data_IF_135289523742
#
_entry.id   IF_135289523742
#
_cell.length_a   1.000
_cell.length_b   1.000
_cell.length_c   1.000
_cell.angle_alpha   90.00
_cell.angle_beta   90.00
_cell.angle_gamma   90.00
#
_symmetry.space_group_name_H-M   'P 1'
#
loop_
_entity.id
_entity.type
_entity.pdbx_description
1 polymer ?
#
# COMPACT_ATOMS: atom_id res chain seq x y z
N UNK A 1 -18.43 28.00 2.84
CA UNK A 1 -17.15 28.72 1.66
C UNK A 1 -18.03 28.74 0.51
N UNK A 2 -18.44 30.14 -0.71
CA UNK A 2 -18.53 29.87 -1.98
C UNK A 2 -17.69 29.94 -2.80
N UNK A 3 -17.96 28.89 -4.07
CA UNK A 3 -16.68 28.72 -4.78
C UNK A 3 -15.94 30.04 -5.32
N UNK A 4 -16.81 30.98 -5.33
CA UNK A 4 -16.33 32.45 -5.99
C UNK A 4 -15.79 32.89 -4.78
N UNK A 5 -15.78 33.12 -3.63
CA UNK A 5 -15.27 33.56 -2.24
C UNK A 5 -14.05 32.87 -2.19
N UNK A 6 -12.53 33.28 -2.00
CA UNK A 6 -11.32 32.74 -1.55
C UNK A 6 -10.28 33.24 -2.73
N UNK A 7 -9.67 33.33 -1.82
CA UNK A 7 -8.15 33.00 -2.64
C UNK A 7 -6.49 32.27 -2.23
N UNK A 8 -6.65 31.87 -3.39
CA UNK A 8 -4.98 30.42 -2.96
C UNK A 8 -4.12 31.81 -2.50
N UNK A 9 -3.37 31.87 -1.19
CA UNK A 9 -2.09 32.45 -0.60
C UNK A 9 -1.08 31.42 -1.23
N UNK A 10 -1.01 29.97 -1.16
CA UNK A 10 0.08 29.20 -1.53
C UNK A 10 -0.48 27.84 -1.71
N UNK A 11 0.33 27.04 -2.80
CA UNK A 11 -0.06 25.66 -2.73
C UNK A 11 1.97 25.13 -3.29
N UNK A 12 2.21 24.22 -2.51
CA UNK A 12 3.08 24.16 -2.39
C UNK A 12 3.37 22.62 -2.37
N UNK A 13 3.86 21.77 -3.02
CA UNK A 13 4.29 20.27 -3.30
C UNK A 13 5.48 19.71 -2.04
N UNK A 14 4.85 18.76 -1.17
CA UNK A 14 5.83 18.15 0.19
C UNK A 14 6.24 16.66 -0.70
N UNK A 15 7.76 16.93 -0.74
CA UNK A 15 8.50 16.21 -1.16
C UNK A 15 8.62 15.34 0.01
N UNK A 16 8.93 13.97 -0.09
CA UNK A 16 9.66 12.77 0.50
C UNK A 16 11.06 12.63 0.80
N UNK A 17 11.55 13.26 1.94
CA UNK A 17 12.99 13.43 1.97
C UNK A 17 13.71 12.46 1.55
N UNK A 18 13.41 10.75 1.44
CA UNK A 18 14.16 9.41 1.64
C UNK A 18 12.96 9.04 0.83
N UNK A 19 13.11 8.49 -0.60
CA UNK A 19 12.05 7.55 -1.12
C UNK A 19 12.77 5.66 -1.50
N UNK A 20 14.21 6.00 -0.78
CA UNK A 20 14.89 4.85 -1.19
C UNK A 20 14.55 3.76 0.02
N UNK A 21 14.18 4.42 1.76
CA UNK A 21 14.59 3.74 2.79
C UNK A 21 12.36 3.04 2.90
N UNK A 22 12.84 1.73 3.53
CA UNK A 22 11.29 1.34 4.13
C UNK A 22 10.71 1.82 5.25
N UNK A 23 9.63 2.87 5.20
CA UNK A 23 9.31 3.75 6.78
C UNK A 23 7.93 2.57 7.22
N UNK A 24 7.50 2.66 8.12
CA UNK A 24 6.26 2.38 8.64
C UNK A 24 5.08 3.60 8.98
N UNK A 25 3.98 3.77 8.14
CA UNK A 25 3.21 4.31 8.51
C UNK A 25 2.06 4.16 9.04
N UNK A 26 1.36 4.80 10.41
CA UNK A 26 -0.07 4.69 10.63
C UNK A 26 -0.84 5.56 9.93
N UNK A 27 -1.92 5.25 9.88
CA UNK A 27 -3.07 5.50 9.61
C UNK A 27 -4.61 5.95 10.37
N UNK A 28 -5.17 6.86 10.66
CA UNK A 28 -6.18 6.76 11.44
C UNK A 28 -6.90 7.30 10.29
N UNK A 29 -7.89 6.22 10.49
CA UNK A 29 -9.45 6.23 9.45
C UNK A 29 -10.49 6.83 9.79
N UNK A 30 -11.37 6.96 9.29
CA UNK A 30 -12.79 6.84 9.72
C UNK A 30 -13.26 6.91 8.18
N UNK A 31 -14.10 5.57 8.28
CA UNK A 31 -14.96 5.19 6.75
C UNK A 31 -16.73 4.90 7.09
N UNK A 32 -16.98 4.72 6.15
CA UNK A 32 -18.86 4.40 6.16
C UNK A 32 -18.88 3.22 5.20
N UNK A 33 -19.35 1.76 6.38
CA UNK A 33 -19.73 0.21 6.43
C UNK A 33 -21.07 1.00 5.60
N UNK A 34 -21.48 -0.09 5.05
CA UNK A 34 -22.92 -0.85 4.52
C UNK A 34 -24.28 -0.46 6.07
N UNK A 35 -23.74 -0.70 7.14
CA UNK A 35 -24.64 -0.43 8.43
C UNK A 35 -23.85 0.34 9.53
N UNK A 36 -23.01 1.36 8.75
CA UNK A 36 -22.64 2.59 9.96
C UNK A 36 -21.03 3.04 9.62
N UNK A 37 -20.89 3.73 10.62
CA UNK A 37 -19.19 4.50 10.43
C UNK A 37 -18.44 4.21 11.48
N UNK A 38 -17.33 4.07 11.21
CA UNK A 38 -16.31 3.12 11.68
C UNK A 38 -15.04 3.82 12.09
N UNK A 39 -14.27 4.13 13.11
CA UNK A 39 -12.89 4.15 13.01
C UNK A 39 -12.26 2.87 13.01
N UNK A 40 -11.17 3.14 12.46
CA UNK A 40 -9.61 2.44 12.50
C UNK A 40 -8.29 2.58 12.41
N UNK A 41 -7.49 2.03 12.96
CA UNK A 41 -5.99 2.49 12.71
C UNK A 41 -5.40 1.47 11.93
N UNK A 42 -4.55 1.27 10.94
CA UNK A 42 -3.92 0.39 9.86
C UNK A 42 -2.42 1.13 10.06
N UNK A 43 -1.59 0.19 9.88
CA UNK A 43 -0.08 0.28 9.71
C UNK A 43 -0.12 -0.37 8.34
N UNK A 44 1.22 0.53 6.89
CA UNK A 44 1.40 0.15 5.77
C UNK A 44 3.10 0.01 6.23
N UNK A 45 3.62 -0.42 5.53
CA UNK A 45 5.53 -0.67 5.56
C UNK A 45 5.73 0.12 3.88
N UNK A 46 5.73 1.33 3.57
CA UNK A 46 6.06 2.21 2.68
C UNK A 46 7.08 2.51 2.09
N UNK A 47 7.89 2.91 1.28
CA UNK A 47 8.48 3.71 1.30
C UNK A 47 8.26 5.45 1.15
N UNK A 48 7.12 5.98 0.76
CA UNK A 48 6.59 7.16 1.25
C UNK A 48 5.25 7.14 1.12
N UNK A 49 4.67 8.23 2.32
CA UNK A 49 3.52 8.58 2.46
C UNK A 49 2.02 8.28 1.36
N UNK A 50 2.50 8.48 0.16
CA UNK A 50 1.36 8.70 -1.12
C UNK A 50 1.30 7.20 -1.09
N UNK A 51 2.45 6.29 -1.14
CA UNK A 51 2.17 4.69 -1.38
C UNK A 51 1.25 4.19 -0.55
N UNK A 52 1.94 4.27 0.74
CA UNK A 52 0.77 3.74 1.69
C UNK A 52 -0.60 4.27 2.29
N UNK A 53 -0.77 5.67 1.73
CA UNK A 53 -2.12 6.29 1.25
C UNK A 53 -3.17 5.16 -0.07
N UNK A 54 -2.42 4.94 -0.83
CA UNK A 54 -2.73 4.25 -2.20
C UNK A 54 -2.62 2.79 -1.81
N UNK A 55 -1.86 2.19 -1.00
CA UNK A 55 -2.27 0.70 0.02
C UNK A 55 -3.27 0.66 0.45
N UNK A 56 -3.46 1.98 1.18
CA UNK A 56 -5.00 1.95 2.20
C UNK A 56 -5.93 2.15 1.50
N UNK A 57 -6.12 2.93 0.10
CA UNK A 57 -7.55 2.97 -0.48
C UNK A 57 -8.04 1.42 -1.07
N UNK A 58 -6.66 0.91 -1.92
CA UNK A 58 -7.01 -0.56 -2.13
C UNK A 58 -7.25 -1.65 -0.89
N UNK A 59 -6.64 -1.69 0.01
CA UNK A 59 -6.92 -2.27 1.12
C UNK A 59 -8.55 -2.11 0.97
N UNK A 60 -8.74 -1.29 1.73
CA UNK A 60 -10.43 -0.74 1.88
C UNK A 60 -11.45 -0.73 0.72
N UNK A 61 -11.05 -0.84 -0.24
CA UNK A 61 -12.11 -1.16 -1.44
C UNK A 61 -12.03 -2.48 -1.76
N UNK A 62 -10.85 -3.06 -1.61
CA UNK A 62 -10.84 -4.68 -1.62
C UNK A 62 -11.54 -5.70 -0.12
N UNK A 63 -11.02 -5.44 0.69
CA UNK A 63 -11.53 -6.39 1.94
C UNK A 63 -12.95 -5.99 2.74
N UNK A 64 -13.12 -4.02 2.17
CA UNK A 64 -14.10 -3.72 3.43
C UNK A 64 -15.28 -3.02 2.30
N UNK A 65 -14.90 -3.09 0.81
CA UNK A 65 -15.52 -2.64 -0.35
C UNK A 65 -16.27 -1.51 -0.15
N UNK A 66 -15.27 -0.39 0.66
CA UNK A 66 -15.67 0.98 1.08
C UNK A 66 -14.90 1.48 -0.02
N UNK A 67 -15.56 2.63 -0.96
CA UNK A 67 -15.73 3.67 -2.15
C UNK A 67 -14.53 4.89 -1.58
N UNK A 68 -13.47 5.33 -2.35
CA UNK A 68 -12.97 6.48 -2.19
C UNK A 68 -13.68 7.53 -1.11
N UNK A 69 -15.07 7.77 -1.50
CA UNK A 69 -15.91 9.27 -1.28
C UNK A 69 -16.60 8.41 0.22
N UNK A 70 -16.61 7.20 0.72
CA UNK A 70 -16.99 7.07 1.99
C UNK A 70 -15.80 6.72 2.80
N UNK A 71 -14.64 7.20 2.57
CA UNK A 71 -13.38 7.12 3.41
C UNK A 71 -12.54 8.26 3.49
N UNK A 72 -12.40 8.59 4.99
CA UNK A 72 -11.79 9.76 5.40
C UNK A 72 -10.29 9.37 6.21
N UNK A 73 -9.49 10.18 5.96
CA UNK A 73 -7.89 9.86 6.72
C UNK A 73 -8.23 11.12 7.51
N UNK A 74 -8.03 10.79 9.02
CA UNK A 74 -7.75 11.43 10.13
C UNK A 74 -6.43 12.39 10.35
N UNK A 75 -5.25 11.03 10.21
CA UNK A 75 -4.01 11.69 10.05
C UNK A 75 -3.20 10.25 9.57
N UNK A 76 -1.98 10.67 9.10
CA UNK A 76 -0.81 9.72 8.55
C UNK A 76 0.14 10.46 9.43
N UNK A 77 1.00 8.96 10.08
CA UNK A 77 2.40 9.39 10.34
C UNK A 77 3.45 8.50 10.34
N UNK A 78 4.66 8.84 10.26
CA UNK A 78 5.63 7.65 10.47
C UNK A 78 5.26 6.76 12.03
N UNK A 79 5.75 5.80 11.94
CA UNK A 79 5.89 5.82 13.37
C UNK A 79 7.08 4.78 13.44
N UNK A 80 7.80 4.17 14.53
CA UNK A 80 8.83 4.18 15.06
C UNK A 80 8.58 2.18 15.43
N UNK A 81 9.60 1.75 14.86
CA UNK A 81 9.58 0.32 14.50
C UNK A 81 9.63 -0.21 15.89
N UNK A 82 9.37 0.28 17.40
CA UNK A 82 9.19 0.13 18.43
C UNK A 82 7.66 -0.08 18.93
N UNK A 83 7.10 1.16 17.62
CA UNK A 83 5.56 1.57 18.76
C UNK A 83 4.61 0.80 17.21
N UNK A 84 5.18 0.06 16.22
CA UNK A 84 4.27 -0.71 15.54
C UNK A 84 3.62 -1.94 16.34
N UNK A 85 2.18 -1.77 15.76
CA UNK A 85 1.26 -2.54 16.66
C UNK A 85 0.56 -3.55 16.01
N UNK A 86 0.76 -3.51 14.58
CA UNK A 86 -0.10 -4.57 13.64
C UNK A 86 0.72 -6.00 13.56
N UNK A 87 0.37 -7.23 13.47
CA UNK A 87 1.42 -8.42 12.90
C UNK A 87 1.77 -7.92 11.88
N UNK A 88 1.06 -7.32 10.90
CA UNK A 88 1.50 -7.31 9.25
C UNK A 88 3.08 -6.47 9.16
N UNK A 89 2.90 -5.70 10.08
CA UNK A 89 4.17 -4.77 9.93
C UNK A 89 5.55 -5.35 10.66
N UNK A 90 4.84 -6.30 12.38
CA UNK A 90 5.75 -6.37 13.00
C UNK A 90 6.64 -7.36 12.44
N UNK A 91 6.10 -8.38 11.53
CA UNK A 91 6.38 -9.54 10.94
C UNK A 91 7.92 -9.39 10.27
N UNK A 92 8.11 -8.23 10.00
CA UNK A 92 9.24 -7.57 9.01
C UNK A 92 10.26 -6.97 9.73
N UNK A 93 9.82 -6.72 11.08
CA UNK A 93 10.41 -5.96 11.99
C UNK A 93 11.67 -6.77 12.91
N UNK A 94 13.21 -6.28 13.46
CA UNK A 94 13.89 -7.29 14.25
C UNK A 94 14.02 -7.94 13.79
N UNK A 95 14.71 -8.22 12.30
CA UNK A 95 15.21 -9.06 11.84
C UNK A 95 16.28 -8.42 11.21
N UNK A 96 17.37 -9.36 11.56
CA UNK A 96 18.77 -9.48 11.13
C UNK A 96 19.18 -9.83 9.73
N UNK A 97 18.79 -10.25 9.30
CA UNK A 97 18.80 -10.29 7.83
C UNK A 97 17.51 -10.09 6.92
N UNK A 98 17.80 -9.37 5.16
CA UNK A 98 16.29 -9.14 5.01
C UNK A 98 15.58 -10.25 4.45
N UNK A 99 14.35 -10.08 4.86
CA UNK A 99 13.34 -11.31 3.66
C UNK A 99 13.87 -11.67 2.50
N UNK A 100 13.93 -12.37 2.46
CA UNK A 100 14.45 -13.34 1.07
C UNK A 100 13.94 -14.83 0.80
N UNK A 101 13.35 -14.53 -0.86
CA UNK A 101 12.51 -15.88 -1.28
C UNK A 101 12.59 -16.05 -2.46
N UNK A 102 12.23 -17.43 -3.43
CA UNK A 102 12.21 -17.43 -4.74
C UNK A 102 11.05 -16.84 -5.22
N UNK A 103 11.10 -16.28 -6.62
CA UNK A 103 9.67 -15.74 -7.07
C UNK A 103 9.80 -17.90 -7.79
N UNK A 104 8.38 -17.81 -7.40
CA UNK A 104 7.88 -18.62 -8.00
C UNK A 104 6.27 -18.78 -8.70
N UNK A 105 6.26 -17.36 -9.07
CA UNK A 105 4.99 -17.04 -9.69
C UNK A 105 6.07 -16.93 -11.85
N UNK A 106 5.66 -17.78 -12.19
CA UNK A 106 6.30 -17.41 -14.43
C UNK A 106 5.66 -16.28 -14.26
N UNK A 107 6.74 -15.76 -15.30
CA UNK A 107 6.10 -14.72 -16.62
C UNK A 107 5.30 -15.13 -17.15
N UNK A 108 4.29 -14.77 -17.46
CA UNK A 108 3.39 -15.19 -18.32
C UNK A 108 3.57 -14.83 -19.94
N UNK A 109 4.15 -13.80 -19.99
CA UNK A 109 3.98 -12.50 -21.12
C UNK A 109 5.75 -11.96 -20.89
N UNK A 110 6.28 -12.14 -21.82
CA UNK A 110 7.92 -11.42 -22.30
C UNK A 110 7.55 -10.29 -22.61
N UNK A 111 8.06 -9.43 -21.84
CA UNK A 111 8.14 -7.79 -22.47
C UNK A 111 8.40 -7.22 -23.52
N UNK A 112 9.61 -7.93 -24.00
CA UNK A 112 10.35 -8.19 -25.61
C UNK A 112 10.04 -9.10 -26.34
N UNK A 113 9.45 -8.82 -27.50
CA UNK A 113 9.00 -9.92 -28.74
C UNK A 113 10.00 -10.48 -29.03
N UNK A 114 11.36 -10.37 -28.87
CA UNK A 114 12.42 -11.58 -29.01
C UNK A 114 12.92 -12.40 -27.96
N UNK A 115 12.00 -12.08 -26.92
CA UNK A 115 11.95 -13.04 -25.56
C UNK A 115 10.80 -14.11 -25.98
N UNK A 116 9.64 -13.64 -26.69
CA UNK A 116 8.73 -14.62 -27.11
C UNK A 116 9.12 -15.94 -27.93
N UNK A 117 8.24 -16.84 -27.99
CA UNK A 117 8.45 -18.28 -28.11
C UNK A 117 7.36 -18.02 -29.07
N UNK A 118 7.59 -19.07 -30.51
CA UNK A 118 6.53 -19.33 -31.03
C UNK A 118 5.50 -20.96 -30.46
N UNK A 119 5.89 -21.66 -29.94
CA UNK A 119 5.70 -22.60 -29.31
C UNK A 119 6.87 -23.20 -28.11
N UNK A 120 5.75 -23.15 -26.73
CA UNK A 120 6.37 -23.38 -25.59
C UNK A 120 5.16 -24.84 -25.33
N UNK A 121 5.92 -26.06 -24.95
CA UNK A 121 5.00 -27.04 -24.29
C UNK A 121 6.00 -27.43 -23.08
N UNK A 122 4.63 -27.27 -22.18
CA UNK A 122 5.79 -28.03 -20.59
C UNK A 122 4.03 -28.83 -20.07
N UNK A 123 5.01 -29.90 -19.34
CA UNK A 123 3.96 -30.76 -18.42
C UNK A 123 3.26 -29.61 -17.51
N UNK A 124 1.94 -29.69 -16.89
CA UNK A 124 1.73 -29.19 -15.69
C UNK A 124 2.31 -29.21 -14.60
N UNK A 125 2.99 -28.69 -13.88
CA UNK A 125 3.37 -28.72 -12.37
C UNK A 125 2.63 -28.17 -11.71
N UNK A 126 2.54 -29.31 -10.85
CA UNK A 126 0.87 -29.23 -9.21
C UNK A 126 1.76 -28.98 -8.61
N UNK A 127 3.21 -29.29 -8.17
CA UNK A 127 3.99 -29.31 -7.13
C UNK A 127 4.82 -28.04 -7.13
N UNK A 128 4.65 -26.98 -7.16
CA UNK A 128 5.14 -25.80 -6.88
C UNK A 128 5.43 -25.52 -5.31
N UNK A 129 6.10 -26.54 -4.63
CA UNK A 129 6.15 -26.23 -3.20
C UNK A 129 7.40 -26.48 -2.58
#
# INVERSE_FOLDING_TARGET
MKKANGQIIACNEIFEEDVTSLKNYGVWIRYQSRTGFHNAYKEYREVSMNKAVDALYEEMASRHRVRAPCLQIIKIAKVADEDVKRDNTIQFLGRKEPVSFPVVNKVLRPDAKSQKTTFKYSRPNFSAL
#
